data_IF_647896381183
#
_entry.id   IF_647896381183
#
_cell.length_a   1.000
_cell.length_b   1.000
_cell.length_c   1.000
_cell.angle_alpha   90.00
_cell.angle_beta   90.00
_cell.angle_gamma   90.00
#
_symmetry.space_group_name_H-M   'P 1'
#
loop_
_entity.id
_entity.type
_entity.pdbx_description
1 polymer ?
#
# COMPACT_ATOMS: atom_id res chain seq x y z
N UNK A 1 4.45 -51.20 -48.54
CA UNK A 1 3.30 -50.22 -47.34
C UNK A 1 2.27 -50.56 -47.36
N UNK A 2 1.94 -51.25 -46.10
CA UNK A 2 0.55 -51.82 -45.25
C UNK A 2 0.11 -50.84 -44.74
N UNK A 3 -1.04 -50.34 -44.86
CA UNK A 3 -2.00 -49.47 -44.04
C UNK A 3 -2.68 -50.16 -43.05
N UNK A 4 -2.50 -49.68 -42.19
CA UNK A 4 -3.26 -50.33 -40.92
C UNK A 4 -5.01 -49.80 -40.72
N UNK A 5 -6.28 -50.23 -40.77
CA UNK A 5 -7.13 -49.23 -40.57
C UNK A 5 -7.63 -49.05 -39.11
N UNK A 6 -7.20 -47.71 -38.67
CA UNK A 6 -7.09 -47.50 -37.09
C UNK A 6 -8.56 -46.71 -36.75
N UNK A 7 -9.43 -46.65 -35.67
CA UNK A 7 -10.30 -46.21 -35.66
C UNK A 7 -10.06 -45.00 -34.37
N UNK A 8 -10.63 -43.97 -34.14
CA UNK A 8 -10.92 -42.79 -33.37
C UNK A 8 -12.06 -43.17 -32.28
N UNK A 9 -11.35 -42.91 -31.17
CA UNK A 9 -12.30 -43.29 -29.70
C UNK A 9 -12.53 -41.94 -29.33
N UNK A 10 -13.56 -40.79 -29.08
CA UNK A 10 -13.82 -40.13 -27.83
C UNK A 10 -13.83 -40.95 -26.39
N UNK A 11 -13.09 -40.80 -25.18
CA UNK A 11 -13.39 -41.16 -24.05
C UNK A 11 -13.25 -39.96 -23.06
N UNK A 12 -14.74 -39.75 -21.79
CA UNK A 12 -14.71 -39.25 -20.91
C UNK A 12 -14.91 -39.47 -20.04
N UNK A 13 -13.91 -39.41 -18.97
CA UNK A 13 -13.75 -39.66 -17.47
C UNK A 13 -13.79 -38.50 -16.73
N UNK A 14 -14.23 -39.39 -15.20
CA UNK A 14 -14.20 -38.10 -14.13
C UNK A 14 -12.56 -37.64 -13.49
N UNK A 15 -12.38 -36.29 -12.98
CA UNK A 15 -10.75 -36.13 -13.23
C UNK A 15 -10.23 -37.30 -11.79
N UNK A 16 -11.33 -37.63 -10.87
CA UNK A 16 -10.91 -38.09 -9.68
C UNK A 16 -10.23 -39.59 -10.43
N UNK A 17 -10.27 -39.92 -11.72
CA UNK A 17 -10.01 -41.68 -11.94
C UNK A 17 -9.09 -41.41 -13.31
N UNK A 18 -8.82 -40.23 -14.23
CA UNK A 18 -8.24 -39.98 -15.27
C UNK A 18 -6.72 -40.72 -15.40
N UNK A 19 -6.02 -40.43 -13.89
CA UNK A 19 -4.77 -41.30 -13.95
C UNK A 19 -4.68 -42.55 -14.08
N UNK A 20 -5.71 -42.88 -13.56
CA UNK A 20 -5.97 -44.75 -13.33
C UNK A 20 -5.74 -45.93 -14.94
N UNK A 21 -6.79 -44.71 -15.12
CA UNK A 21 -7.37 -45.11 -17.12
C UNK A 21 -6.69 -44.77 -17.62
N UNK A 22 -5.40 -44.12 -17.73
CA UNK A 22 -4.70 -43.81 -18.72
C UNK A 22 -3.62 -44.74 -18.27
N UNK A 23 -3.60 -44.66 -17.50
CA UNK A 23 -2.29 -45.64 -16.99
C UNK A 23 -3.10 -47.53 -17.55
N UNK A 24 -4.01 -47.91 -17.49
CA UNK A 24 -4.71 -49.15 -18.22
C UNK A 24 -4.84 -49.05 -19.11
N UNK A 25 -5.13 -47.58 -20.19
CA UNK A 25 -5.26 -47.67 -21.27
C UNK A 25 -3.60 -48.34 -21.83
N UNK A 26 -2.68 -47.35 -21.31
CA UNK A 26 -1.26 -47.34 -22.03
C UNK A 26 -0.62 -49.06 -21.89
N UNK A 27 -1.22 -49.59 -20.64
CA UNK A 27 -0.42 -51.21 -20.38
C UNK A 27 -1.31 -52.18 -21.79
N UNK A 28 -2.76 -51.43 -21.85
CA UNK A 28 -3.37 -52.67 -22.70
C UNK A 28 -3.50 -52.88 -24.10
N UNK A 29 -3.20 -51.89 -24.72
CA UNK A 29 -3.22 -51.27 -26.21
C UNK A 29 -2.10 -50.34 -26.64
N UNK A 30 -2.02 -50.16 -27.53
CA UNK A 30 -0.91 -48.99 -28.34
C UNK A 30 -1.91 -48.42 -29.32
N UNK A 31 -2.14 -46.84 -28.09
CA UNK A 31 -3.03 -45.83 -28.71
C UNK A 31 -2.48 -44.55 -27.98
N UNK A 32 -2.41 -43.61 -29.89
CA UNK A 32 -2.29 -42.47 -29.45
C UNK A 32 -3.22 -41.43 -28.51
N UNK A 33 -2.80 -41.12 -27.45
CA UNK A 33 -3.26 -40.04 -26.63
C UNK A 33 -3.36 -38.80 -26.84
N UNK A 34 -4.70 -38.18 -27.63
CA UNK A 34 -4.45 -36.45 -28.04
C UNK A 34 -5.43 -36.43 -27.01
N UNK A 35 -5.27 -35.42 -25.91
CA UNK A 35 -6.64 -34.26 -25.23
C UNK A 35 -7.27 -33.82 -26.21
N UNK A 36 -8.50 -34.06 -25.82
CA UNK A 36 -9.18 -33.25 -26.55
C UNK A 36 -9.57 -31.50 -25.73
N UNK A 37 -8.89 -30.67 -26.40
CA UNK A 37 -9.18 -29.01 -25.86
C UNK A 37 -10.31 -28.71 -26.95
N UNK A 38 -11.54 -28.84 -26.73
CA UNK A 38 -12.04 -27.68 -27.34
C UNK A 38 -10.88 -26.63 -27.52
N UNK A 39 -11.17 -26.42 -28.91
CA UNK A 39 -10.96 -25.04 -29.53
C UNK A 39 -11.43 -23.76 -29.70
N UNK A 40 -11.81 -23.65 -28.35
CA UNK A 40 -12.54 -22.26 -28.20
C UNK A 40 -12.30 -20.87 -29.17
N UNK A 41 -12.51 -20.87 -30.19
CA UNK A 41 -12.29 -19.55 -30.98
C UNK A 41 -12.32 -18.72 -30.18
N UNK A 42 -11.28 -18.00 -29.95
CA UNK A 42 -11.17 -16.42 -29.46
C UNK A 42 -11.52 -15.79 -29.99
N UNK A 43 -13.02 -15.56 -30.67
CA UNK A 43 -13.68 -14.67 -30.82
C UNK A 43 -14.42 -13.68 -29.76
N UNK A 44 -13.36 -12.47 -29.52
CA UNK A 44 -13.95 -11.30 -29.04
C UNK A 44 -14.42 -11.44 -27.72
N UNK A 45 -13.57 -12.00 -26.47
CA UNK A 45 -14.33 -11.61 -25.40
C UNK A 45 -14.01 -10.49 -24.87
N UNK A 46 -15.17 -9.85 -24.36
CA UNK A 46 -14.93 -8.39 -23.76
C UNK A 46 -13.76 -8.26 -23.03
N UNK A 47 -12.74 -7.43 -23.03
CA UNK A 47 -11.53 -6.98 -21.78
C UNK A 47 -12.14 -7.71 -20.40
N UNK A 48 -11.54 -8.79 -20.04
CA UNK A 48 -11.45 -9.43 -18.78
C UNK A 48 -11.82 -8.68 -17.67
N UNK A 49 -12.54 -7.87 -17.44
CA UNK A 49 -13.04 -7.24 -16.01
C UNK A 49 -12.60 -8.17 -14.97
N UNK A 50 -13.19 -9.40 -14.77
CA UNK A 50 -12.77 -10.06 -14.27
C UNK A 50 -11.71 -10.61 -13.58
N UNK A 51 -10.82 -10.45 -14.73
CA UNK A 51 -9.50 -10.83 -14.26
C UNK A 51 -9.03 -9.33 -13.61
N UNK A 52 -8.76 -8.37 -14.12
CA UNK A 52 -8.55 -6.51 -13.56
C UNK A 52 -9.70 -7.11 -11.87
N UNK A 53 -11.08 -7.27 -11.52
CA UNK A 53 -11.52 -7.38 -10.54
C UNK A 53 -11.00 -8.16 -9.62
N UNK A 54 -10.60 -9.63 -10.18
CA UNK A 54 -9.41 -10.66 -9.63
C UNK A 54 -8.35 -10.27 -8.98
N UNK A 55 -7.71 -8.61 -9.43
CA UNK A 55 -6.45 -8.41 -9.01
C UNK A 55 -6.72 -7.13 -7.96
N UNK A 56 -7.66 -6.93 -8.24
CA UNK A 56 -7.99 -5.57 -7.06
C UNK A 56 -8.63 -5.94 -5.61
N UNK A 57 -9.30 -7.10 -5.91
CA UNK A 57 -9.50 -7.91 -4.46
C UNK A 57 -8.90 -8.64 -3.51
N UNK A 58 -7.57 -8.70 -4.49
CA UNK A 58 -6.78 -9.83 -3.52
C UNK A 58 -5.61 -8.45 -3.75
N UNK A 59 -5.44 -7.68 -4.00
CA UNK A 59 -4.47 -6.47 -3.29
C UNK A 59 -5.23 -5.53 -2.04
N UNK A 60 -7.02 -5.56 -2.01
CA UNK A 60 -7.55 -5.13 -0.83
C UNK A 60 -6.91 -5.81 0.18
N UNK A 61 -7.06 -7.30 -0.07
CA UNK A 61 -6.64 -8.45 0.48
C UNK A 61 -5.23 -8.39 1.19
N UNK A 62 -4.36 -8.32 0.44
CA UNK A 62 -3.23 -7.80 0.95
C UNK A 62 -2.47 -6.66 1.70
N UNK A 63 -3.48 -5.54 1.58
CA UNK A 63 -3.37 -4.13 2.23
C UNK A 63 -3.86 -4.79 3.91
N UNK A 64 -5.56 -5.28 3.88
CA UNK A 64 -6.37 -5.42 5.22
C UNK A 64 -5.18 -6.29 5.68
N UNK A 65 -4.44 -7.47 5.33
CA UNK A 65 -3.63 -8.27 5.51
C UNK A 65 -2.24 -7.73 6.65
N UNK A 66 -1.85 -6.88 5.78
CA UNK A 66 -0.77 -5.58 6.81
C UNK A 66 -1.51 -5.17 8.07
N UNK A 67 -2.34 -4.56 7.83
CA UNK A 67 -3.37 -3.85 8.96
C UNK A 67 -4.05 -4.81 10.31
N UNK A 68 -3.95 -6.25 9.68
CA UNK A 68 -3.99 -7.49 10.73
C UNK A 68 -3.32 -7.60 12.24
N UNK A 69 -3.91 -6.97 13.24
CA UNK A 69 -2.99 -7.25 14.68
C UNK A 69 -2.02 -8.68 14.92
N UNK A 70 -0.96 -8.37 15.01
CA UNK A 70 0.07 -9.47 14.90
C UNK A 70 -0.67 -10.61 15.86
N UNK A 71 -1.30 -10.30 17.14
CA UNK A 71 -2.31 -11.56 17.74
C UNK A 71 -3.08 -12.01 17.40
N UNK A 72 -4.45 -11.05 16.32
CA UNK A 72 -5.20 -11.67 15.74
C UNK A 72 -4.98 -12.55 14.75
N UNK A 73 -4.09 -12.32 13.92
CA UNK A 73 -3.50 -13.01 12.98
C UNK A 73 -3.10 -14.87 13.69
N UNK A 74 -2.26 -14.65 14.78
CA UNK A 74 -2.16 -15.95 15.46
C UNK A 74 -3.38 -16.83 16.18
N UNK A 75 -4.26 -15.59 16.46
CA UNK A 75 -5.66 -16.35 16.57
C UNK A 75 -6.19 -17.09 15.78
N UNK A 76 -6.41 -16.61 14.89
CA UNK A 76 -6.90 -16.99 13.17
C UNK A 76 -6.17 -18.22 12.97
N UNK A 77 -4.95 -18.19 12.90
CA UNK A 77 -4.12 -19.88 12.80
C UNK A 77 -4.01 -20.92 13.43
N UNK A 78 -4.54 -20.43 15.11
CA UNK A 78 -5.02 -21.62 15.74
C UNK A 78 -6.39 -22.16 15.39
N UNK A 79 -7.32 -21.45 15.30
CA UNK A 79 -8.88 -21.84 15.67
C UNK A 79 -9.18 -22.84 14.07
N UNK A 80 -7.88 -23.09 13.23
CA UNK A 80 -8.43 -24.26 12.66
C UNK A 80 -9.24 -23.91 11.13
N UNK A 81 -9.32 -24.79 10.23
CA UNK A 81 -10.48 -24.48 9.47
C UNK A 81 -11.84 -23.88 10.19
N UNK A 82 -12.47 -22.87 9.34
CA UNK A 82 -13.48 -22.12 10.24
C UNK A 82 -14.67 -22.78 9.06
N UNK A 83 -15.54 -23.42 9.87
CA UNK A 83 -16.79 -24.07 9.39
C UNK A 83 -17.84 -23.26 9.48
N UNK A 84 -18.59 -22.78 7.94
CA UNK A 84 -19.23 -22.00 7.91
C UNK A 84 -20.44 -22.88 7.54
N UNK A 85 -21.39 -22.16 7.89
CA UNK A 85 -22.76 -22.85 7.64
C UNK A 85 -23.30 -22.44 6.09
N UNK A 86 -24.00 -23.16 5.51
CA UNK A 86 -24.54 -23.20 4.35
C UNK A 86 -25.46 -21.72 4.38
N UNK A 87 -26.06 -21.45 4.51
CA UNK A 87 -27.04 -20.22 4.71
C UNK A 87 -25.50 -19.36 4.96
N UNK A 88 -25.06 -19.14 5.64
CA UNK A 88 -23.58 -18.13 5.71
C UNK A 88 -23.06 -17.79 4.74
N UNK A 89 -22.51 -18.80 3.70
CA UNK A 89 -22.05 -19.05 2.39
C UNK A 89 -22.95 -18.72 1.49
N UNK A 90 -24.19 -18.80 1.16
CA UNK A 90 -25.24 -18.37 0.06
C UNK A 90 -25.34 -16.91 0.06
N UNK A 91 -25.87 -15.93 1.29
CA UNK A 91 -25.61 -14.81 1.91
C UNK A 91 -24.00 -14.54 1.78
N UNK A 92 -22.85 -14.48 1.74
CA UNK A 92 -21.98 -14.42 1.23
C UNK A 92 -21.68 -14.28 -0.58
N UNK A 93 -22.06 -15.21 -0.97
CA UNK A 93 -22.46 -15.02 -2.06
C UNK A 93 -22.93 -14.39 -2.97
N UNK A 94 -24.33 -13.64 -2.46
CA UNK A 94 -25.24 -12.43 -2.58
C UNK A 94 -24.46 -11.07 -2.01
N UNK A 95 -23.32 -10.74 -1.68
CA UNK A 95 -22.65 -9.91 -1.81
C UNK A 95 -22.31 -8.93 -3.25
N UNK A 96 -22.95 -8.66 -3.98
CA UNK A 96 -22.51 -7.64 -4.82
C UNK A 96 -21.54 -6.46 -5.13
N UNK A 97 -21.27 -6.25 -3.99
CA UNK A 97 -20.28 -5.00 -3.85
C UNK A 97 -19.32 -5.11 -3.42
N UNK A 98 -18.77 -6.35 -3.44
CA UNK A 98 -17.46 -6.68 -3.37
C UNK A 98 -16.36 -5.85 -3.99
N UNK A 99 -16.59 -5.21 -5.15
CA UNK A 99 -15.50 -4.76 -6.39
C UNK A 99 -15.69 -3.29 -5.72
N UNK A 100 -16.85 -2.87 -5.09
CA UNK A 100 -16.62 -1.56 -4.87
C UNK A 100 -15.79 -1.30 -3.47
N UNK A 101 -16.06 -2.24 -2.64
CA UNK A 101 -15.28 -2.45 -1.28
C UNK A 101 -14.10 -2.32 -1.49
N UNK A 102 -13.38 -3.39 -2.41
CA UNK A 102 -12.27 -3.03 -3.31
C UNK A 102 -11.48 -1.87 -3.32
N UNK A 103 -12.12 -1.54 -4.50
CA UNK A 103 -11.74 -0.03 -4.84
C UNK A 103 -12.03 0.52 -3.59
N UNK A 104 -12.66 1.24 -2.88
CA UNK A 104 -12.26 1.76 -1.49
C UNK A 104 -11.51 1.48 -0.79
N UNK A 105 -11.16 0.43 -0.40
CA UNK A 105 -9.71 0.21 0.19
C UNK A 105 -8.62 0.74 -0.60
N UNK A 106 -8.24 0.55 -1.61
CA UNK A 106 -7.43 1.10 -2.53
C UNK A 106 -7.31 2.64 -2.49
N UNK A 107 -8.46 2.82 -2.52
CA UNK A 107 -8.47 4.18 -2.40
C UNK A 107 -7.78 5.02 -1.13
N UNK A 108 -8.45 3.66 0.06
CA UNK A 108 -8.30 4.79 1.47
C UNK A 108 -6.62 4.63 1.77
N UNK A 109 -6.24 3.69 1.41
CA UNK A 109 -4.67 3.74 1.59
C UNK A 109 -3.41 4.23 0.49
N UNK A 110 -4.11 5.04 -0.75
CA UNK A 110 -3.72 5.78 -1.47
C UNK A 110 -3.65 7.44 -0.64
N UNK A 111 -4.91 7.32 -0.60
CA UNK A 111 -4.81 8.86 0.25
C UNK A 111 -3.87 8.91 1.90
N UNK A 112 -4.36 7.30 2.83
CA UNK A 112 -3.35 7.76 3.46
C UNK A 112 -1.49 7.97 2.95
N UNK A 113 -1.40 7.48 1.99
CA UNK A 113 0.15 7.62 1.81
C UNK A 113 0.30 8.86 1.15
N UNK A 114 -0.68 9.71 0.49
CA UNK A 114 -0.87 10.95 0.57
C UNK A 114 -0.82 12.08 1.74
N UNK A 115 -1.33 11.43 2.69
CA UNK A 115 -1.37 12.58 4.08
C UNK A 115 -0.18 12.19 4.93
N UNK A 116 0.44 11.11 5.08
CA UNK A 116 2.13 10.59 5.56
C UNK A 116 3.02 11.49 4.72
N UNK A 117 2.92 11.78 3.15
CA UNK A 117 3.89 12.37 2.43
C UNK A 117 3.65 13.86 2.81
N UNK A 118 2.88 14.01 2.62
CA UNK A 118 2.26 15.90 3.35
C UNK A 118 3.00 16.11 4.65
N UNK A 119 2.66 15.27 5.66
CA UNK A 119 3.50 15.45 6.61
C UNK A 119 4.47 14.93 6.79
N UNK A 120 4.99 14.27 5.87
CA UNK A 120 6.19 14.18 6.44
C UNK A 120 7.37 15.79 5.50
N UNK A 121 6.73 16.17 4.52
CA UNK A 121 7.10 17.28 4.02
C UNK A 121 6.72 18.81 5.15
N UNK A 122 5.97 18.99 5.78
CA UNK A 122 5.43 19.65 6.44
C UNK A 122 6.00 19.70 7.96
N UNK A 123 6.16 19.09 8.38
CA UNK A 123 7.26 18.85 10.12
C UNK A 123 9.17 18.99 9.68
N UNK A 124 9.50 19.47 8.45
CA UNK A 124 10.57 19.68 8.76
C UNK A 124 10.59 20.82 8.22
N UNK A 125 9.80 21.92 7.72
CA UNK A 125 9.24 23.49 7.61
C UNK A 125 8.45 23.80 8.93
N UNK A 126 8.23 23.23 9.19
CA UNK A 126 7.79 23.11 11.18
C UNK A 126 8.75 23.38 11.79
N UNK A 127 9.74 22.68 11.80
CA UNK A 127 10.85 22.60 12.31
C UNK A 127 11.91 23.87 12.46
N UNK A 128 11.65 24.21 10.71
CA UNK A 128 12.40 25.38 10.54
C UNK A 128 11.63 26.49 10.86
N UNK A 129 10.40 26.75 10.90
CA UNK A 129 9.54 27.75 10.89
C UNK A 129 9.52 28.26 12.72
N UNK A 130 9.46 27.08 13.53
CA UNK A 130 9.83 27.04 15.04
C UNK A 130 10.70 27.68 15.35
N UNK A 131 12.20 27.82 14.60
CA UNK A 131 13.33 28.63 15.13
C UNK A 131 13.01 29.85 14.84
N UNK A 132 12.16 30.02 13.71
CA UNK A 132 11.74 31.72 14.05
C UNK A 132 10.15 32.03 15.08
N UNK A 133 9.94 31.50 15.60
CA UNK A 133 9.15 31.45 16.23
C UNK A 133 8.76 32.39 17.59
N UNK A 134 9.91 32.75 17.60
CA UNK A 134 10.42 33.33 18.98
C UNK A 134 10.63 35.49 18.16
N UNK A 135 10.42 35.33 16.83
CA UNK A 135 10.56 36.57 16.24
C UNK A 135 8.93 37.10 16.05
N UNK A 136 8.99 38.32 16.97
CA UNK A 136 7.60 38.71 17.33
C UNK A 136 7.40 39.91 16.64
N UNK A 137 8.49 40.45 15.80
CA UNK A 137 8.61 41.78 14.76
C UNK A 137 7.97 41.59 13.63
N UNK A 138 7.03 42.55 12.94
CA UNK A 138 6.28 42.41 11.35
C UNK A 138 7.85 42.84 10.74
N UNK A 139 7.68 41.56 9.68
CA UNK A 139 8.63 42.02 8.59
C UNK A 139 8.50 43.25 7.71
N UNK A 140 7.89 43.75 7.89
CA UNK A 140 6.90 44.88 7.09
C UNK A 140 7.83 45.93 8.21
N UNK A 141 8.39 46.10 9.84
CA UNK A 141 8.92 47.06 10.22
C UNK A 141 9.99 47.28 9.99
N UNK A 142 11.17 46.31 9.09
CA UNK A 142 12.27 46.49 8.53
C UNK A 142 12.16 47.45 6.81
N UNK A 143 12.47 48.24 7.45
CA UNK A 143 11.58 49.22 6.14
C UNK A 143 12.26 49.29 4.51
N UNK A 144 12.12 49.93 3.84
CA UNK A 144 12.29 50.03 2.18
C UNK A 144 14.11 50.20 2.36
N UNK A 145 14.60 48.57 2.50
CA UNK A 145 15.70 48.27 1.26
C UNK A 145 15.76 47.45 1.07
N UNK A 146 16.60 47.25 -0.07
CA UNK A 146 16.54 46.28 -1.26
C UNK A 146 16.98 44.99 -0.76
N UNK A 147 18.00 45.15 0.58
CA UNK A 147 17.81 43.48 1.63
C UNK A 147 18.34 43.85 2.44
N UNK A 148 17.89 42.64 3.42
CA UNK A 148 17.75 42.45 4.81
C UNK A 148 18.78 40.75 4.80
N UNK A 149 19.80 41.14 5.73
CA UNK A 149 20.15 39.85 6.67
C UNK A 149 19.77 39.60 7.74
N UNK A 150 18.64 38.71 8.19
CA UNK A 150 18.14 38.24 9.59
C UNK A 150 19.46 37.00 9.54
N UNK A 151 19.91 37.17 10.85
CA UNK A 151 20.37 36.01 11.32
C UNK A 151 19.86 35.83 12.80
N UNK A 152 19.42 34.68 13.09
CA UNK A 152 18.80 33.71 14.19
C UNK A 152 19.64 33.39 14.50
N UNK A 153 20.12 33.11 16.12
CA UNK A 153 20.88 32.63 16.43
C UNK A 153 20.83 32.10 18.21
N UNK A 154 21.18 30.91 18.91
CA UNK A 154 20.46 30.69 20.23
C UNK A 154 21.92 31.14 21.09
N UNK A 155 22.20 31.54 21.85
CA UNK A 155 22.93 31.89 22.95
C UNK A 155 22.94 31.33 24.17
N UNK A 156 23.28 30.22 24.80
CA UNK A 156 22.87 30.24 26.28
C UNK A 156 23.37 30.78 27.25
N UNK A 157 22.90 31.41 27.68
CA UNK A 157 22.70 32.33 29.14
C UNK A 157 23.69 32.21 30.39
N UNK A 158 24.70 31.01 29.86
CA UNK A 158 25.42 30.12 31.35
C UNK A 158 26.49 30.91 31.29
N UNK A 159 27.25 31.40 30.31
CA UNK A 159 28.62 31.91 30.61
C UNK A 159 28.76 33.45 30.58
N UNK A 160 29.20 33.83 31.44
CA UNK A 160 30.09 35.32 32.22
C UNK A 160 30.24 36.06 30.63
N UNK A 161 30.38 35.33 29.32
CA UNK A 161 30.60 36.04 27.91
C UNK A 161 29.45 36.81 27.31
N UNK A 162 28.08 36.63 28.40
CA UNK A 162 26.40 36.80 27.93
C UNK A 162 26.60 38.28 27.76
N UNK A 163 27.21 39.26 28.82
CA UNK A 163 26.77 40.52 29.31
C UNK A 163 27.86 41.33 27.70
N UNK A 164 29.50 40.86 27.51
CA UNK A 164 30.24 40.85 26.89
C UNK A 164 29.62 41.01 25.69
N UNK A 165 28.95 39.92 25.05
CA UNK A 165 28.04 39.75 23.42
C UNK A 165 27.27 40.99 23.67
N UNK A 166 26.54 40.75 24.31
CA UNK A 166 25.22 42.02 24.30
C UNK A 166 26.00 43.46 24.32
N UNK A 167 27.24 43.63 24.76
CA UNK A 167 27.34 45.01 24.64
C UNK A 167 28.01 44.78 23.01
N UNK A 168 28.44 44.04 22.78
CA UNK A 168 29.58 44.27 21.71
C UNK A 168 28.15 44.14 20.26
N UNK A 169 27.23 43.75 20.17
CA UNK A 169 26.02 43.85 19.78
C UNK A 169 25.62 45.07 19.71
N UNK A 170 25.24 45.63 21.09
CA UNK A 170 24.80 47.10 20.59
C UNK A 170 25.19 48.32 20.71
N UNK A 171 26.61 47.77 20.74
CA UNK A 171 27.88 49.00 20.22
C UNK A 171 27.81 48.73 18.32
N UNK A 172 27.55 47.78 17.68
CA UNK A 172 26.85 47.59 16.40
C UNK A 172 26.04 47.74 15.64
N UNK A 173 24.88 48.39 16.46
CA UNK A 173 23.48 48.73 16.24
C UNK A 173 22.59 47.70 15.85
N UNK A 174 23.37 46.12 16.81
CA UNK A 174 22.16 44.64 16.02
C UNK A 174 21.27 44.78 17.29
N UNK A 175 20.01 44.70 16.72
CA UNK A 175 18.97 44.53 17.63
C UNK A 175 18.88 43.22 17.86
N UNK A 176 19.19 43.47 19.53
CA UNK A 176 18.89 42.42 20.09
C UNK A 176 17.39 41.86 20.81
N UNK A 177 16.97 40.69 21.01
CA UNK A 177 15.86 40.05 21.90
C UNK A 177 16.04 39.43 23.24
N UNK A 178 15.87 39.49 24.23
CA UNK A 178 15.95 37.80 25.13
C UNK A 178 15.07 37.50 24.92
N UNK A 179 14.92 36.11 24.64
CA UNK A 179 13.72 34.82 24.61
C UNK A 179 13.92 34.30 25.43
N UNK A 180 13.44 34.85 26.83
CA UNK A 180 13.40 34.09 28.00
C UNK A 180 12.78 32.95 27.60
N UNK A 181 12.96 31.54 28.31
CA UNK A 181 12.45 30.76 28.22
C UNK A 181 12.22 31.10 30.19
N UNK A 182 10.61 31.09 29.96
CA UNK A 182 9.81 30.91 31.29
C UNK A 182 9.26 29.74 31.14
N UNK A 183 9.68 28.88 31.42
CA UNK A 183 9.06 27.53 31.55
C UNK A 183 7.96 27.76 32.19
#
# INVERSE_FOLDING_TARGET
MAVAKLSKLFIASHKSDAEAFLKKLQKTSIVEIKPYSEKLESSTLPIDTSRENKTNVRKALDILNEYKDKELKKIAAKAGKLVIKRSEYENILEIDNLEEIADEIIDLDSEMSSLEHRISETDPKIHQLEIWSCYKHDISDLGIKQKYTVRLGAIKSGRTDFNIILKELEENHISCQSISEEG
#
